data_IF_129143866434
#
_entry.id   IF_129143866434
#
_cell.length_a   1.000
_cell.length_b   1.000
_cell.length_c   1.000
_cell.angle_alpha   90.00
_cell.angle_beta   90.00
_cell.angle_gamma   90.00
#
_symmetry.space_group_name_H-M   'P 1'
#
loop_
_entity.id
_entity.type
_entity.pdbx_description
1 polymer ?
#
# COMPACT_ATOMS: atom_id res chain seq x y z
N UNK A 1 -38.95 9.20 -1.76
CA UNK A 1 -38.32 9.00 -3.33
C UNK A 1 -39.50 7.96 -3.85
N UNK A 2 -40.26 6.78 -3.17
CA UNK A 2 -40.74 5.54 -3.67
C UNK A 2 -42.08 6.10 -4.15
N UNK A 3 -42.38 7.24 -2.97
CA UNK A 3 -44.26 8.38 -3.00
C UNK A 3 -44.00 8.83 -4.65
N UNK A 4 -43.32 9.16 -4.63
CA UNK A 4 -42.89 10.65 -5.80
C UNK A 4 -42.98 9.32 -7.36
N UNK A 5 -42.62 8.05 -7.49
CA UNK A 5 -42.24 6.84 -8.09
C UNK A 5 -43.78 6.79 -8.31
N UNK A 6 -44.42 6.08 -7.37
CA UNK A 6 -45.35 5.56 -7.64
C UNK A 6 -46.62 6.24 -7.89
N UNK A 7 -46.73 7.87 -7.52
CA UNK A 7 -47.71 8.95 -8.77
C UNK A 7 -47.86 8.82 -9.99
N UNK A 8 -45.96 8.78 -10.59
CA UNK A 8 -45.46 8.82 -11.63
C UNK A 8 -45.99 7.86 -12.66
N UNK A 9 -45.97 6.75 -12.27
CA UNK A 9 -46.88 5.41 -12.60
C UNK A 9 -48.36 5.07 -12.71
N UNK A 10 -49.09 5.62 -11.81
CA UNK A 10 -49.96 5.81 -11.81
C UNK A 10 -50.50 7.06 -12.46
N UNK A 11 -50.08 8.11 -12.83
CA UNK A 11 -50.69 8.80 -13.53
C UNK A 11 -50.01 8.85 -14.75
N UNK A 12 -49.03 7.77 -15.09
CA UNK A 12 -48.51 7.38 -16.21
C UNK A 12 -49.64 6.15 -17.04
N UNK A 13 -50.22 5.42 -15.84
CA UNK A 13 -51.09 4.06 -16.32
C UNK A 13 -52.59 5.58 -16.96
N UNK A 14 -52.90 5.90 -16.71
CA UNK A 14 -54.06 7.37 -16.21
C UNK A 14 -53.54 7.49 -18.04
N UNK A 15 -52.99 7.89 -18.00
CA UNK A 15 -52.34 8.77 -19.54
C UNK A 15 -52.52 7.33 -20.72
N UNK A 16 -52.16 6.23 -20.53
CA UNK A 16 -51.94 5.39 -21.57
C UNK A 16 -53.26 5.31 -21.50
N UNK A 17 -54.42 5.53 -21.19
CA UNK A 17 -56.13 5.26 -21.40
C UNK A 17 -56.23 5.98 -21.81
N UNK A 18 -56.60 7.61 -21.44
CA UNK A 18 -56.91 8.83 -22.09
C UNK A 18 -56.61 9.39 -23.20
N UNK A 19 -55.07 9.11 -23.57
CA UNK A 19 -54.60 9.59 -24.72
C UNK A 19 -53.43 8.05 -25.04
N UNK A 20 -54.13 6.92 -25.77
CA UNK A 20 -53.54 6.10 -26.64
C UNK A 20 -52.57 6.27 -27.94
N UNK A 21 -52.78 7.33 -28.59
CA UNK A 21 -52.11 7.67 -29.33
C UNK A 21 -51.37 8.48 -29.79
N UNK A 22 -50.54 8.74 -28.28
CA UNK A 22 -49.18 9.69 -27.67
C UNK A 22 -47.88 9.07 -27.99
N UNK A 23 -47.18 9.54 -28.35
CA UNK A 23 -45.82 8.64 -28.84
C UNK A 23 -45.14 8.87 -27.20
N UNK A 24 -44.15 7.85 -27.45
CA UNK A 24 -43.32 7.80 -26.19
C UNK A 24 -42.34 8.88 -25.47
N UNK A 25 -42.06 10.32 -26.74
CA UNK A 25 -41.94 11.45 -25.95
C UNK A 25 -42.95 12.51 -25.82
N UNK A 26 -43.92 12.13 -25.82
CA UNK A 26 -45.31 13.00 -25.08
C UNK A 26 -45.65 12.43 -23.78
N UNK A 27 -45.36 10.47 -23.85
CA UNK A 27 -45.72 10.25 -22.68
C UNK A 27 -44.49 10.96 -21.28
N UNK A 28 -43.49 10.91 -21.79
CA UNK A 28 -41.96 11.12 -21.33
C UNK A 28 -42.03 12.27 -20.50
N UNK A 29 -42.38 13.35 -21.19
CA UNK A 29 -42.49 14.88 -21.31
C UNK A 29 -44.00 15.20 -19.99
N UNK A 30 -45.14 14.67 -20.09
CA UNK A 30 -46.03 14.20 -19.52
C UNK A 30 -46.37 14.24 -18.09
N UNK A 31 -45.37 12.80 -17.78
CA UNK A 31 -44.65 12.11 -16.37
C UNK A 31 -43.31 13.00 -15.94
N UNK A 32 -42.81 13.47 -16.93
CA UNK A 32 -41.64 13.96 -15.97
C UNK A 32 -40.30 12.79 -16.27
N UNK A 33 -39.96 11.76 -16.81
CA UNK A 33 -39.75 10.90 -17.23
C UNK A 33 -39.03 10.57 -18.44
N UNK A 34 -38.22 10.10 -18.32
CA UNK A 34 -37.17 9.44 -19.82
C UNK A 34 -38.06 8.71 -20.32
N UNK A 35 -37.99 8.29 -21.44
CA UNK A 35 -38.45 7.30 -22.57
C UNK A 35 -38.04 6.08 -22.50
N UNK A 36 -37.09 6.05 -21.78
CA UNK A 36 -36.51 4.19 -21.26
C UNK A 36 -37.80 4.22 -20.30
N UNK A 37 -37.53 4.98 -19.65
CA UNK A 37 -38.51 4.91 -18.13
C UNK A 37 -40.29 4.46 -18.94
N UNK A 38 -40.70 5.41 -19.73
CA UNK A 38 -41.84 4.87 -20.21
C UNK A 38 -42.07 3.52 -21.49
N UNK A 39 -40.69 3.38 -22.36
CA UNK A 39 -41.11 1.90 -22.41
C UNK A 39 -40.89 0.98 -21.62
N UNK A 40 -40.36 1.26 -20.61
CA UNK A 40 -40.35 -0.48 -19.81
C UNK A 40 -41.24 -0.23 -19.13
N UNK A 41 -42.11 0.82 -18.32
CA UNK A 41 -43.49 0.92 -17.38
C UNK A 41 -44.95 0.63 -18.69
N UNK A 42 -44.73 1.09 -20.01
CA UNK A 42 -45.40 0.29 -20.90
C UNK A 42 -45.69 -1.37 -21.49
N UNK A 43 -44.33 -1.70 -21.27
CA UNK A 43 -44.41 -3.17 -21.50
C UNK A 43 -45.06 -3.89 -19.94
N UNK A 44 -44.44 -3.53 -18.85
CA UNK A 44 -45.15 -3.82 -17.96
C UNK A 44 -46.84 -3.48 -16.96
N UNK A 45 -47.18 -2.80 -17.81
CA UNK A 45 -48.36 -2.24 -17.77
C UNK A 45 -49.62 -3.00 -18.92
N UNK A 46 -48.88 -3.51 -19.76
CA UNK A 46 -49.60 -3.85 -20.80
C UNK A 46 -49.53 -5.70 -20.47
N UNK A 47 -48.81 -6.06 -19.48
CA UNK A 47 -48.47 -7.47 -19.30
C UNK A 47 -49.34 -7.63 -18.21
N UNK A 48 -50.03 -6.33 -17.12
CA UNK A 48 -50.83 -6.68 -15.68
C UNK A 48 -52.28 -7.18 -16.18
N UNK A 49 -52.64 -7.27 -15.37
CA UNK A 49 -54.54 -7.31 -15.32
C UNK A 49 -54.72 -5.57 -15.15
N UNK A 50 -55.87 -5.10 -16.04
CA UNK A 50 -56.63 -3.76 -15.46
C UNK A 50 -56.71 -3.06 -14.27
N UNK A 51 -56.86 -3.92 -13.34
CA UNK A 51 -56.68 -3.49 -11.87
C UNK A 51 -56.01 -4.05 -10.76
N UNK A 52 -55.05 -4.60 -11.47
CA UNK A 52 -53.72 -5.06 -10.52
C UNK A 52 -53.51 -3.70 -10.34
N UNK A 53 -53.36 -3.20 -9.22
CA UNK A 53 -52.66 -2.20 -8.46
C UNK A 53 -50.72 -2.28 -8.20
N UNK A 54 -50.77 -3.77 -7.68
CA UNK A 54 -49.51 -4.15 -7.46
C UNK A 54 -48.50 -4.08 -8.45
N UNK A 55 -49.14 -3.81 -9.73
CA UNK A 55 -47.72 -3.94 -11.26
C UNK A 55 -47.21 -2.13 -10.56
N UNK A 56 -48.01 -1.31 -10.42
CA UNK A 56 -47.90 -0.01 -9.66
C UNK A 56 -46.68 -0.03 -8.63
N UNK A 57 -46.20 -0.70 -7.82
CA UNK A 57 -45.12 -1.39 -6.71
C UNK A 57 -43.94 -0.88 -7.29
N UNK A 58 -42.67 -0.98 -6.80
CA UNK A 58 -41.45 -0.82 -6.98
C UNK A 58 -41.08 -2.07 -6.80
N UNK A 59 -40.49 -3.27 -7.78
CA UNK A 59 -39.62 -4.21 -7.78
C UNK A 59 -38.43 -4.14 -7.09
N UNK A 60 -38.30 -4.65 -6.15
CA UNK A 60 -36.90 -5.31 -5.08
C UNK A 60 -35.62 -5.53 -6.33
N UNK A 61 -34.74 -4.70 -6.25
CA UNK A 61 -33.59 -4.72 -6.93
C UNK A 61 -32.55 -5.54 -5.72
N UNK A 62 -33.02 -6.22 -5.41
CA UNK A 62 -32.13 -7.54 -4.44
C UNK A 62 -31.82 -8.72 -5.33
N UNK A 63 -30.86 -9.39 -5.36
CA UNK A 63 -30.36 -10.12 -6.02
C UNK A 63 -31.10 -11.59 -5.82
N UNK A 64 -32.04 -12.16 -6.86
CA UNK A 64 -33.12 -13.28 -7.10
C UNK A 64 -32.15 -14.04 -6.61
N UNK A 65 -31.12 -14.72 -6.89
CA UNK A 65 -30.44 -15.56 -6.12
C UNK A 65 -29.31 -15.39 -5.42
N UNK A 66 -29.44 -14.65 -4.09
CA UNK A 66 -27.77 -13.90 -3.28
C UNK A 66 -26.82 -14.86 -2.89
N UNK A 67 -25.51 -14.97 -3.07
CA UNK A 67 -24.46 -16.03 -2.67
C UNK A 67 -24.54 -16.85 -1.34
N UNK A 68 -24.45 -17.71 -1.90
CA UNK A 68 -24.31 -18.12 -0.32
C UNK A 68 -23.41 -17.76 0.52
N UNK A 69 -23.83 -17.70 1.59
CA UNK A 69 -23.20 -16.93 3.41
C UNK A 69 -22.18 -17.83 3.41
N UNK A 70 -20.85 -17.76 3.99
CA UNK A 70 -19.44 -18.25 4.68
C UNK A 70 -20.09 -18.75 5.74
N UNK A 71 -19.63 -20.28 5.77
CA UNK A 71 -19.85 -20.62 7.70
C UNK A 71 -19.53 -20.13 8.37
N UNK A 72 -20.12 -19.85 9.28
CA UNK A 72 -19.85 -20.00 10.73
C UNK A 72 -18.32 -20.11 11.02
N UNK A 73 -17.67 -21.07 10.92
CA UNK A 73 -16.58 -21.39 11.11
C UNK A 73 -15.23 -20.52 10.88
N UNK A 74 -15.55 -20.07 9.05
CA UNK A 74 -15.00 -19.42 8.53
C UNK A 74 -14.72 -17.73 8.77
N UNK A 75 -16.01 -17.53 9.60
CA UNK A 75 -16.51 -16.00 9.97
C UNK A 75 -15.29 -15.91 11.47
N UNK A 76 -15.70 -16.87 12.25
CA UNK A 76 -14.69 -17.34 13.36
C UNK A 76 -13.46 -17.35 13.37
N UNK A 77 -13.04 -17.86 12.41
CA UNK A 77 -11.24 -17.85 11.93
C UNK A 77 -11.08 -17.08 11.42
N UNK A 78 -12.07 -15.44 10.35
CA UNK A 78 -11.66 -14.43 10.21
C UNK A 78 -11.38 -13.50 11.38
N UNK A 79 -12.56 -13.32 12.36
CA UNK A 79 -12.29 -13.24 13.70
C UNK A 79 -10.84 -13.71 14.65
N UNK A 80 -10.70 -14.53 14.81
CA UNK A 80 -9.61 -15.13 15.25
C UNK A 80 -8.28 -14.23 14.85
N UNK A 81 -7.82 -14.59 13.58
CA UNK A 81 -6.45 -14.49 13.21
C UNK A 81 -6.82 -12.82 13.32
N UNK A 82 -7.68 -12.06 13.03
CA UNK A 82 -7.47 -10.30 13.49
C UNK A 82 -7.60 -9.82 15.05
N UNK A 83 -7.58 -10.85 16.09
CA UNK A 83 -7.57 -10.64 17.29
C UNK A 83 -6.40 -11.26 18.00
N UNK A 84 -6.45 -12.57 17.69
CA UNK A 84 -4.68 -13.00 17.34
C UNK A 84 -3.72 -13.22 16.47
N UNK A 85 -3.27 -12.45 16.01
CA UNK A 85 -2.72 -11.89 14.83
C UNK A 85 -1.74 -13.70 14.88
N UNK A 86 -1.23 -14.46 13.48
CA UNK A 86 -0.48 -15.66 13.52
C UNK A 86 1.32 -14.70 13.94
N UNK A 87 2.21 -15.79 14.32
CA UNK A 87 3.48 -15.76 15.04
C UNK A 87 4.12 -14.90 14.07
N UNK A 88 5.42 -13.60 14.41
CA UNK A 88 5.75 -12.77 13.73
C UNK A 88 4.80 -11.52 12.75
N UNK A 89 3.54 -11.69 13.03
CA UNK A 89 2.83 -10.45 13.15
C UNK A 89 2.35 -9.76 14.46
N UNK A 90 3.31 -8.38 14.42
CA UNK A 90 3.19 -7.72 15.43
C UNK A 90 2.10 -6.86 15.62
N UNK A 91 1.07 -7.17 14.87
CA UNK A 91 -0.30 -6.04 14.76
C UNK A 91 -1.47 -6.32 14.37
N UNK A 92 -2.29 -6.09 14.39
CA UNK A 92 -4.06 -6.77 13.66
C UNK A 92 -3.86 -6.70 12.48
N UNK A 93 -3.78 -8.20 11.50
CA UNK A 93 -4.21 -8.14 10.28
C UNK A 93 -5.05 -7.43 9.48
N UNK A 94 -5.11 -6.60 8.37
CA UNK A 94 -6.54 -5.95 7.87
C UNK A 94 -6.89 -7.44 6.99
N UNK A 95 -7.97 -6.95 6.46
CA UNK A 95 -8.54 -7.72 5.54
C UNK A 95 -7.72 -8.03 4.44
N UNK A 96 -7.01 -7.48 3.98
CA UNK A 96 -5.75 -8.14 2.79
C UNK A 96 -5.17 -9.26 3.27
N UNK A 97 -4.64 -9.19 4.36
CA UNK A 97 -3.34 -10.05 5.37
C UNK A 97 -4.19 -11.34 5.74
N UNK A 98 -5.59 -11.06 6.22
CA UNK A 98 -5.86 -12.37 6.82
C UNK A 98 -6.64 -12.73 4.82
N UNK A 99 -6.94 -12.46 4.32
CA UNK A 99 -7.56 -13.58 3.10
C UNK A 99 -5.99 -13.97 2.55
N UNK A 100 -4.90 -13.59 2.73
CA UNK A 100 -3.37 -14.41 2.62
C UNK A 100 -3.58 -15.28 3.50
N UNK A 101 -4.05 -15.41 4.83
CA UNK A 101 -3.86 -16.84 5.62
C UNK A 101 -4.53 -17.40 6.00
N UNK A 102 -5.68 -17.16 5.59
CA UNK A 102 -6.90 -18.56 5.28
C UNK A 102 -6.69 -19.54 4.31
N UNK A 103 -6.46 -19.29 3.05
CA UNK A 103 -6.36 -20.86 2.28
C UNK A 103 -4.75 -21.47 2.52
N UNK A 104 -4.23 -20.91 3.57
CA UNK A 104 -3.34 -21.79 4.35
C UNK A 104 -3.62 -22.07 5.80
N UNK A 105 -4.42 -22.03 6.42
CA UNK A 105 -4.81 -22.93 6.94
C UNK A 105 -5.25 -24.12 7.24
N UNK A 106 -4.54 -25.53 7.70
CA UNK A 106 -4.96 -26.59 7.81
C UNK A 106 -6.24 -27.06 7.86
N UNK A 107 -6.59 -26.27 9.26
CA UNK A 107 -7.80 -26.43 10.00
C UNK A 107 -8.82 -26.00 8.62
N UNK A 108 -9.74 -25.54 8.02
CA UNK A 108 -10.05 -24.47 7.16
C UNK A 108 -10.17 -25.81 5.86
N UNK A 109 -8.85 -26.08 5.36
CA UNK A 109 -8.53 -26.53 4.07
C UNK A 109 -8.94 -28.18 4.48
N UNK A 110 -8.71 -28.83 5.42
CA UNK A 110 -9.37 -30.15 5.79
C UNK A 110 -10.58 -30.38 6.16
N UNK A 111 -11.39 -29.37 6.64
CA UNK A 111 -12.96 -29.13 6.62
C UNK A 111 -13.45 -29.32 5.00
N UNK A 112 -13.02 -28.73 4.56
CA UNK A 112 -13.25 -28.69 2.47
C UNK A 112 -14.15 -27.15 2.92
N UNK A 113 -13.58 -25.83 4.09
CA UNK A 113 -14.78 -24.97 3.49
C UNK A 113 -14.50 -24.08 2.81
N UNK A 114 -16.07 -23.24 2.28
CA UNK A 114 -15.28 -22.33 1.22
C UNK A 114 -15.28 -21.14 2.05
N UNK A 115 -13.86 -20.40 1.39
CA UNK A 115 -13.16 -19.39 1.60
C UNK A 115 -13.32 -17.94 1.25
N UNK A 116 -14.03 -16.59 1.52
CA UNK A 116 -13.69 -15.62 0.84
C UNK A 116 -13.11 -15.69 -0.24
N UNK A 117 -13.49 -14.95 -1.33
CA UNK A 117 -12.85 -14.59 -2.29
C UNK A 117 -11.81 -13.26 -2.55
N UNK A 118 -12.25 -12.73 -1.83
CA UNK A 118 -12.32 -10.71 -1.60
C UNK A 118 -12.20 -10.82 -0.46
N UNK A 119 -11.21 -9.44 -0.23
CA UNK A 119 -11.07 -8.79 1.09
C UNK A 119 -11.77 -7.57 1.40
N UNK A 120 -13.20 -7.18 0.59
CA UNK A 120 -13.80 -7.25 0.71
C UNK A 120 -14.78 -7.61 1.62
N UNK A 121 -15.34 -8.70 1.35
CA UNK A 121 -15.85 -9.51 1.97
C UNK A 121 -15.61 -9.40 3.45
N UNK A 122 -13.65 -9.92 3.70
CA UNK A 122 -13.72 -9.98 5.56
C UNK A 122 -13.54 -8.54 5.99
N UNK A 123 -13.49 -7.33 4.83
CA UNK A 123 -13.44 -6.24 5.36
C UNK A 123 -15.17 -6.17 6.05
N UNK A 124 -15.61 -6.06 5.54
CA UNK A 124 -17.91 -6.32 5.56
C UNK A 124 -17.64 -7.39 7.44
N UNK A 125 -17.41 -8.24 7.42
CA UNK A 125 -17.38 -9.11 8.59
C UNK A 125 -16.82 -8.23 9.36
N UNK A 126 -15.18 -8.10 9.46
CA UNK A 126 -14.68 -7.42 9.93
C UNK A 126 -15.58 -5.93 11.11
N UNK A 127 -16.32 -5.00 9.88
CA UNK A 127 -16.77 -4.27 10.12
C UNK A 127 -17.93 -4.30 11.13
N UNK A 128 -18.78 -5.61 10.63
CA UNK A 128 -19.98 -5.87 11.29
C UNK A 128 -19.99 -6.54 12.60
N UNK A 129 -18.24 -7.08 13.11
CA UNK A 129 -18.04 -7.10 14.31
C UNK A 129 -17.03 -6.28 14.94
N UNK A 130 -17.63 -4.96 14.73
CA UNK A 130 -17.12 -4.04 15.26
C UNK A 130 -15.31 -3.66 15.27
N UNK A 131 -14.57 -4.56 14.75
CA UNK A 131 -13.19 -4.73 14.74
C UNK A 131 -12.52 -3.50 13.81
N UNK A 132 -13.50 -3.01 13.11
CA UNK A 132 -12.73 -1.87 12.06
C UNK A 132 -13.47 -0.58 12.58
N UNK A 133 -12.67 0.60 12.90
CA UNK A 133 -13.12 1.91 13.25
C UNK A 133 -13.05 2.63 11.97
N UNK A 134 -14.33 3.69 11.39
CA UNK A 134 -13.88 4.47 10.23
C UNK A 134 -13.43 5.34 10.10
N UNK A 135 -12.20 5.37 9.33
CA UNK A 135 -11.10 6.93 9.26
C UNK A 135 -11.42 7.89 8.31
N UNK A 136 -11.93 9.11 8.46
CA UNK A 136 -12.09 9.84 7.39
C UNK A 136 -11.29 9.75 6.26
N UNK A 137 -11.71 9.43 4.94
CA UNK A 137 -10.78 9.31 4.03
C UNK A 137 -9.72 10.47 3.63
N UNK A 138 -8.52 10.33 4.14
CA UNK A 138 -7.65 11.23 3.01
C UNK A 138 -7.67 11.49 2.00
N UNK A 139 -8.24 12.34 1.22
CA UNK A 139 -7.84 13.05 -0.20
C UNK A 139 -6.42 12.96 -0.72
N UNK A 140 -6.08 12.05 -1.19
CA UNK A 140 -4.31 12.26 -1.66
C UNK A 140 -4.53 11.91 -3.03
N UNK A 141 -3.50 13.05 -3.81
CA UNK A 141 -4.23 13.21 -5.30
C UNK A 141 -3.23 11.84 -5.53
N UNK A 142 -3.51 11.14 -6.53
CA UNK A 142 -2.83 9.62 -7.14
C UNK A 142 -1.16 10.04 -7.60
N UNK A 143 -0.07 9.74 -6.42
CA UNK A 143 1.06 9.79 -7.01
C UNK A 143 1.57 8.81 -8.15
N UNK A 144 2.47 9.01 -9.36
CA UNK A 144 2.86 8.38 -10.28
C UNK A 144 3.59 7.56 -9.32
N UNK A 145 3.92 6.11 -9.57
CA UNK A 145 5.00 5.42 -8.86
C UNK A 145 6.43 5.46 -9.92
N UNK A 146 7.45 5.59 -9.35
CA UNK A 146 8.68 5.67 -10.03
C UNK A 146 8.55 4.07 -10.70
N UNK A 147 9.79 3.52 -11.69
CA UNK A 147 9.60 2.66 -12.28
C UNK A 147 10.34 1.62 -11.06
N UNK A 148 10.16 0.21 -10.46
CA UNK A 148 10.49 -1.00 -9.80
C UNK A 148 12.19 -0.68 -9.95
N UNK A 149 12.86 -0.47 -8.64
CA UNK A 149 14.25 -0.18 -8.01
C UNK A 149 14.58 0.82 -8.90
N UNK A 150 14.15 1.79 -9.60
CA UNK A 150 14.54 2.90 -10.32
C UNK A 150 15.29 4.22 -9.25
N UNK A 151 14.20 4.08 -8.12
CA UNK A 151 14.77 5.57 -7.30
C UNK A 151 14.65 4.61 -5.50
N UNK A 152 15.38 5.25 -5.08
CA UNK A 152 15.39 4.52 -3.39
C UNK A 152 15.64 5.59 -2.26
N UNK A 153 14.76 5.37 -1.22
CA UNK A 153 14.54 6.25 -0.43
C UNK A 153 15.61 5.60 1.08
N UNK A 154 16.50 6.62 1.38
CA UNK A 154 17.31 6.26 2.87
C UNK A 154 16.76 6.90 3.75
N UNK A 155 17.19 6.52 5.27
CA UNK A 155 16.49 7.38 6.56
C UNK A 155 17.23 6.10 7.38
N UNK A 156 17.31 6.94 8.61
CA UNK A 156 17.31 6.28 10.04
C UNK A 156 16.84 6.30 10.88
N UNK A 157 16.58 5.10 11.63
CA UNK A 157 15.65 4.45 12.32
C UNK A 157 16.46 3.84 14.16
N UNK A 158 16.45 4.83 14.90
CA UNK A 158 16.74 3.80 16.08
C UNK A 158 15.55 3.02 16.40
N UNK A 159 16.25 1.90 16.51
CA UNK A 159 15.86 -0.01 16.92
C UNK A 159 16.07 0.47 18.84
N UNK A 160 16.52 1.31 19.35
CA UNK A 160 17.03 0.88 20.70
C UNK A 160 15.00 0.95 21.67
N UNK A 161 15.30 -0.32 22.11
CA UNK A 161 13.94 -0.80 23.11
C UNK A 161 14.73 -0.94 24.65
N UNK A 162 15.89 -0.84 24.67
CA UNK A 162 16.34 -0.71 25.95
C UNK A 162 16.10 0.13 26.95
N UNK A 163 15.64 -0.45 28.36
CA UNK A 163 15.24 0.71 29.04
C UNK A 163 16.41 0.89 29.83
N UNK A 164 16.22 2.24 30.56
CA UNK A 164 17.21 3.10 30.69
C UNK A 164 17.90 2.06 32.15
N UNK A 165 19.28 2.51 32.51
CA UNK A 165 19.93 1.46 33.23
C UNK A 165 19.64 2.05 34.26
N UNK A 166 19.89 1.15 35.81
CA UNK A 166 20.01 2.01 37.06
C UNK A 166 20.33 3.14 37.69
N UNK A 167 21.52 3.46 36.88
CA UNK A 167 22.65 4.52 36.69
C UNK A 167 22.21 5.85 35.86
N UNK A 168 20.86 6.08 35.59
CA UNK A 168 20.40 7.00 34.69
C UNK A 168 20.95 7.08 33.43
N UNK A 169 21.97 6.65 32.94
CA UNK A 169 22.55 7.02 31.49
C UNK A 169 21.79 5.93 30.61
N UNK A 170 21.30 7.14 29.41
CA UNK A 170 20.28 6.44 28.19
C UNK A 170 21.47 5.23 27.66
N UNK A 171 20.45 4.40 27.47
CA UNK A 171 20.93 2.79 26.81
C UNK A 171 21.65 3.27 25.28
N UNK A 172 23.15 2.64 24.96
CA UNK A 172 23.41 2.79 23.67
C UNK A 172 22.35 2.85 22.69
N UNK A 173 22.11 4.02 21.84
CA UNK A 173 21.49 3.86 20.91
C UNK A 173 21.83 3.13 19.55
N UNK A 174 20.57 1.87 19.56
CA UNK A 174 21.20 1.30 18.13
C UNK A 174 20.27 1.63 17.24
N UNK A 175 21.14 2.17 15.95
CA UNK A 175 20.65 2.82 14.98
C UNK A 175 20.28 1.45 13.51
N UNK A 176 19.52 2.11 12.80
CA UNK A 176 19.27 0.85 11.55
C UNK A 176 19.38 2.20 10.41
N UNK A 177 19.89 1.93 9.17
CA UNK A 177 19.55 2.77 8.13
C UNK A 177 19.43 1.65 7.08
N UNK A 178 18.00 2.41 7.02
CA UNK A 178 16.39 1.63 5.93
C UNK A 178 16.61 1.72 4.78
N UNK A 179 16.47 1.28 3.65
CA UNK A 179 16.81 1.62 1.99
C UNK A 179 15.78 1.07 1.37
N UNK A 180 14.78 1.67 1.19
CA UNK A 180 13.68 1.26 0.46
C UNK A 180 13.57 1.39 -1.11
N UNK A 181 13.22 0.20 -2.04
CA UNK A 181 12.58 1.33 -3.25
C UNK A 181 11.07 1.65 -3.14
N UNK A 182 10.88 2.83 -3.88
CA UNK A 182 9.94 3.63 -3.65
C UNK A 182 8.78 3.14 -4.91
N UNK A 183 9.07 2.58 -5.87
CA UNK A 183 8.47 2.07 -6.68
C UNK A 183 7.54 0.69 -6.53
N UNK A 184 8.65 -0.10 -5.89
CA UNK A 184 7.99 -1.61 -5.59
C UNK A 184 7.76 -1.79 -3.98
N UNK A 185 8.16 -0.95 -3.23
CA UNK A 185 8.35 -1.20 -1.68
C UNK A 185 8.76 -1.73 -1.31
N UNK A 186 9.57 -2.32 -1.73
CA UNK A 186 10.90 -3.27 -1.26
C UNK A 186 11.67 -3.07 -0.20
N UNK A 187 11.80 -3.04 0.79
CA UNK A 187 13.00 -3.10 1.70
C UNK A 187 14.26 -3.56 1.22
N UNK A 188 14.93 -2.86 0.37
CA UNK A 188 16.40 -3.20 -0.65
C UNK A 188 17.17 -3.84 0.68
N UNK A 189 17.17 -2.94 2.15
CA UNK A 189 18.40 -3.34 2.96
C UNK A 189 18.02 -2.66 4.20
N UNK A 190 18.16 -3.02 5.59
CA UNK A 190 18.31 -2.44 6.58
C UNK A 190 19.10 -2.73 7.70
N UNK A 191 20.46 -1.70 7.79
CA UNK A 191 21.94 -2.27 8.20
C UNK A 191 21.73 -1.65 9.44
N UNK A 192 21.88 -2.94 10.60
CA UNK A 192 22.14 -2.54 12.04
C UNK A 192 23.65 -1.94 12.35
N UNK A 193 23.83 -1.11 12.86
CA UNK A 193 25.06 -0.67 13.94
C UNK A 193 24.69 0.02 15.16
N UNK A 194 25.74 -0.08 16.26
CA UNK A 194 25.97 0.34 17.00
C UNK A 194 25.82 2.38 16.89
N UNK A 195 26.45 2.37 16.02
CA UNK A 195 26.92 3.77 15.45
C UNK A 195 27.08 4.48 14.24
N UNK A 196 26.40 5.33 13.90
CA UNK A 196 26.71 5.82 12.18
C UNK A 196 27.00 7.36 12.52
N UNK A 197 28.39 7.44 12.20
CA UNK A 197 28.65 8.54 11.70
C UNK A 197 28.73 8.75 10.26
N UNK A 198 29.38 9.82 9.93
CA UNK A 198 29.59 10.43 8.33
C UNK A 198 30.06 9.32 7.44
N UNK A 199 31.77 8.60 8.07
CA UNK A 199 32.00 7.60 7.26
C UNK A 199 31.56 6.46 7.38
N UNK A 200 30.99 5.85 8.82
CA UNK A 200 30.17 4.89 8.44
C UNK A 200 28.93 4.79 7.71
N UNK A 201 28.10 5.95 7.83
CA UNK A 201 27.37 5.80 6.72
C UNK A 201 27.62 5.77 5.10
N UNK A 202 28.50 6.28 4.86
CA UNK A 202 29.27 6.33 3.18
C UNK A 202 29.65 5.37 2.79
N UNK A 203 30.28 4.10 3.94
CA UNK A 203 30.49 2.52 3.89
C UNK A 203 29.62 2.30 3.77
N UNK A 204 28.33 2.66 4.54
CA UNK A 204 26.73 1.44 4.63
C UNK A 204 26.75 1.54 3.48
N UNK A 205 26.11 3.13 2.87
CA UNK A 205 25.61 3.00 1.17
C UNK A 205 26.49 2.53 0.20
N UNK A 206 27.80 2.69 0.39
CA UNK A 206 28.92 2.55 -0.93
C UNK A 206 28.23 0.77 -0.59
N UNK A 207 28.32 -0.51 0.99
CA UNK A 207 28.09 -1.69 0.57
C UNK A 207 26.62 -1.96 -0.20
N UNK A 208 25.73 -0.87 0.43
CA UNK A 208 24.61 -1.13 -0.67
C UNK A 208 24.55 -1.37 -1.89
N UNK A 209 24.65 -0.35 -2.95
CA UNK A 209 25.04 -0.33 -4.02
C UNK A 209 25.81 -1.43 -4.44
N UNK A 210 27.10 -1.84 -4.01
CA UNK A 210 27.81 -2.75 -4.36
C UNK A 210 26.86 -4.32 -3.98
N UNK A 211 26.29 -4.43 -3.21
CA UNK A 211 25.41 -5.68 -3.14
C UNK A 211 23.88 -5.79 -3.60
N UNK A 212 23.36 -4.65 -4.07
CA UNK A 212 22.01 -4.20 -5.29
C UNK A 212 22.18 -3.94 -6.04
N UNK A 213 23.45 -3.23 -6.62
CA UNK A 213 23.50 -2.45 -7.96
C UNK A 213 23.11 -0.86 -7.78
N UNK A 214 23.54 -0.19 -8.38
CA UNK A 214 23.12 1.16 -8.48
C UNK A 214 21.66 1.72 -8.78
N UNK A 215 20.72 2.33 -8.51
CA UNK A 215 19.31 2.81 -8.49
C UNK A 215 19.20 4.03 -9.50
N UNK A 216 18.79 5.00 -10.05
CA UNK A 216 18.93 6.07 -10.66
C UNK A 216 18.82 7.26 -9.87
N UNK A 217 18.37 7.06 -8.36
CA UNK A 217 18.31 7.97 -8.08
C UNK A 217 18.06 7.92 -6.11
N UNK A 218 18.45 8.56 -5.52
CA UNK A 218 19.09 8.16 -4.04
C UNK A 218 18.19 9.61 -3.53
N UNK A 219 16.69 9.19 -2.55
CA UNK A 219 16.33 10.03 -1.77
C UNK A 219 16.74 10.16 -0.11
N UNK A 220 16.90 10.82 0.75
CA UNK A 220 17.15 11.29 2.14
C UNK A 220 16.99 13.22 2.45
N UNK A 221 16.76 12.50 3.73
CA UNK A 221 16.77 13.57 4.31
C UNK A 221 17.82 14.74 4.63
N UNK A 222 18.16 15.57 5.30
CA UNK A 222 19.25 16.42 5.32
C UNK A 222 19.72 15.85 6.77
N UNK A 223 19.64 14.99 7.25
CA UNK A 223 20.93 14.13 8.39
C UNK A 223 22.37 14.64 8.05
N UNK A 224 23.25 15.52 9.18
CA UNK A 224 24.63 16.12 9.04
C UNK A 224 25.08 14.86 8.70
N UNK A 225 24.56 13.69 8.78
CA UNK A 225 25.44 12.23 8.37
C UNK A 225 25.64 12.06 7.00
N UNK A 226 24.49 12.23 6.18
CA UNK A 226 24.45 12.46 4.86
C UNK A 226 25.15 14.16 4.17
N UNK A 227 24.38 14.96 4.61
CA UNK A 227 25.12 16.33 3.80
C UNK A 227 26.06 16.54 4.41
N UNK A 228 26.54 16.87 5.20
CA UNK A 228 27.44 17.50 6.37
C UNK A 228 26.77 18.48 6.88
N UNK A 229 27.19 20.04 7.64
CA UNK A 229 27.20 21.27 8.32
C UNK A 229 27.19 21.90 6.74
N UNK A 230 26.37 22.70 6.17
CA UNK A 230 26.21 23.52 5.28
C UNK A 230 27.37 25.28 5.40
N UNK A 231 27.65 24.76 6.91
CA UNK A 231 28.41 26.13 7.26
C UNK A 231 30.05 24.94 7.56
N UNK A 232 29.96 23.95 7.47
CA UNK A 232 31.26 23.27 7.76
C UNK A 232 32.17 22.99 6.63
N UNK A 233 33.34 22.90 6.58
CA UNK A 233 34.51 22.30 5.56
C UNK A 233 34.10 21.41 4.81
N UNK A 234 33.67 20.79 5.21
CA UNK A 234 33.23 19.28 4.63
C UNK A 234 31.94 19.24 3.20
N UNK A 235 31.53 20.46 2.68
CA UNK A 235 30.25 20.70 1.69
C UNK A 235 30.78 20.68 0.05
N UNK A 236 30.14 20.01 -0.78
CA UNK A 236 29.48 19.14 -0.42
C UNK A 236 29.63 18.13 0.15
N UNK A 237 29.37 17.16 1.11
CA UNK A 237 29.66 15.75 1.90
C UNK A 237 30.50 14.54 1.14
N UNK A 238 31.25 13.61 2.24
CA UNK A 238 31.76 12.97 1.40
C UNK A 238 30.42 11.90 0.31
N UNK A 239 29.74 11.13 1.37
CA UNK A 239 28.32 10.74 0.86
C UNK A 239 28.14 11.67 -0.78
N UNK A 240 27.83 12.87 -0.80
CA UNK A 240 27.39 13.34 -1.89
C UNK A 240 28.30 13.37 -3.27
N UNK A 241 29.67 14.14 -2.64
CA UNK A 241 30.21 13.77 -4.13
C UNK A 241 31.13 12.38 -4.18
N UNK A 242 30.86 11.24 -3.57
CA UNK A 242 30.43 9.39 -3.59
C UNK A 242 29.67 9.22 -4.51
N UNK A 243 28.12 10.01 -4.43
CA UNK A 243 27.33 9.84 -5.54
C UNK A 243 26.89 10.44 -7.23
N UNK A 244 27.78 11.49 -6.81
CA UNK A 244 28.07 12.45 -8.20
C UNK A 244 29.54 11.48 -9.07
N UNK A 245 30.36 11.22 -8.35
CA UNK A 245 31.29 10.42 -8.77
C UNK A 245 30.63 9.02 -9.61
N UNK A 246 29.53 8.27 -8.69
CA UNK A 246 28.95 7.34 -9.28
C UNK A 246 27.97 7.77 -10.61
N UNK A 247 27.55 9.00 -10.55
CA UNK A 247 26.70 9.66 -11.69
C UNK A 247 25.21 9.06 -11.27
N UNK A 248 25.15 9.07 -9.87
CA UNK A 248 23.79 8.89 -9.12
C UNK A 248 23.24 10.09 -9.02
N UNK A 249 21.84 10.35 -9.29
CA UNK A 249 20.79 11.70 -9.00
C UNK A 249 20.79 11.24 -6.99
N UNK A 250 20.92 12.71 -6.69
CA UNK A 250 20.42 12.55 -5.16
C UNK A 250 19.57 13.22 -5.04
N UNK A 251 18.19 13.74 -4.22
CA UNK A 251 16.91 13.84 -3.85
C UNK A 251 17.54 14.32 -2.61
N UNK A 252 17.51 15.50 -2.14
CA UNK A 252 17.54 16.13 -0.64
C UNK A 252 15.82 16.38 -0.35
N UNK A 253 15.46 15.75 0.60
CA UNK A 253 13.91 15.94 0.82
C UNK A 253 14.14 17.76 1.67
N UNK A 254 13.19 18.76 1.35
CA UNK A 254 12.87 19.74 1.81
C UNK A 254 12.82 19.94 2.79
N UNK A 255 13.24 20.72 4.18
CA UNK A 255 12.90 20.95 5.04
C UNK A 255 11.44 21.13 5.50
N UNK A 256 10.68 20.22 6.32
CA UNK A 256 9.66 20.21 6.83
C UNK A 256 8.61 19.45 5.85
N UNK A 257 8.97 18.86 4.70
CA UNK A 257 8.24 18.34 3.76
C UNK A 257 8.25 16.64 3.76
N UNK A 258 8.00 15.81 5.00
CA UNK A 258 8.50 14.53 5.30
C UNK A 258 7.64 13.57 4.33
N UNK A 259 6.44 14.00 3.72
CA UNK A 259 5.82 13.09 2.41
C UNK A 259 7.15 12.40 1.53
N UNK A 260 8.35 13.13 1.06
CA UNK A 260 9.12 13.04 0.31
C UNK A 260 10.01 12.48 0.54
N UNK A 261 10.32 11.63 1.63
CA UNK A 261 10.56 10.36 2.32
C UNK A 261 9.16 9.65 3.07
N UNK A 262 8.22 9.69 1.99
CA UNK A 262 7.58 9.00 2.91
C UNK A 262 7.33 7.30 2.16
N UNK A 263 8.03 6.73 1.29
CA UNK A 263 8.01 5.23 1.62
C UNK A 263 8.89 4.62 2.57
N UNK A 264 9.85 5.37 2.88
CA UNK A 264 10.70 4.50 4.28
C UNK A 264 10.20 4.55 5.21
N UNK A 265 9.72 6.24 5.75
CA UNK A 265 8.68 6.55 6.72
C UNK A 265 7.62 5.43 7.27
N UNK A 266 6.81 4.77 6.03
CA UNK A 266 6.07 3.75 6.16
C UNK A 266 6.59 2.35 6.55
N UNK A 267 7.93 2.34 5.97
CA UNK A 267 8.79 0.79 6.38
C UNK A 267 8.74 0.88 7.90
N UNK A 268 9.80 2.01 8.20
CA UNK A 268 9.65 2.67 9.87
C UNK A 268 8.49 1.85 10.65
N UNK A 269 7.45 2.34 10.50
CA UNK A 269 6.42 2.39 11.38
C UNK A 269 5.54 0.85 11.37
N UNK A 270 6.21 0.30 10.27
CA UNK A 270 5.64 -1.50 9.80
C UNK A 270 6.91 -2.02 10.71
N UNK A 271 8.35 -1.47 10.56
CA UNK A 271 9.29 -2.02 11.51
C UNK A 271 9.11 -1.79 13.34
N UNK A 272 8.54 -1.09 13.62
CA UNK A 272 7.82 -0.52 14.80
C UNK A 272 7.01 -1.40 15.36
N UNK A 273 6.39 -1.18 14.76
CA UNK A 273 5.14 -2.53 15.09
C UNK A 273 4.90 -3.77 14.90
N UNK A 274 5.64 -4.40 13.97
CA UNK A 274 5.89 -5.60 13.55
C UNK A 274 6.58 -6.21 14.10
N UNK A 275 8.15 -5.66 14.65
CA UNK A 275 9.23 -5.81 15.00
C UNK A 275 9.67 -5.78 16.70
N UNK A 276 9.90 -4.23 16.30
CA UNK A 276 11.09 -3.59 17.43
C UNK A 276 10.00 -3.88 18.80
N UNK A 277 8.30 -3.17 18.41
CA UNK A 277 7.40 -3.47 20.06
C UNK A 277 7.18 -4.95 20.15
N UNK A 278 7.05 -6.43 19.40
CA UNK A 278 6.76 -7.35 19.59
C UNK A 278 8.17 -7.64 20.34
N UNK A 279 9.23 -7.78 19.48
CA UNK A 279 10.38 -8.81 20.01
C UNK A 279 11.10 -7.62 21.17
N UNK A 280 11.06 -6.56 21.48
CA UNK A 280 11.90 -6.02 22.30
C UNK A 280 13.14 -6.48 22.57
N UNK A 281 14.17 -6.07 21.53
CA UNK A 281 15.09 -6.80 21.77
C UNK A 281 16.42 -5.67 22.78
N UNK A 282 16.71 -6.37 23.17
CA UNK A 282 17.83 -5.77 24.29
C UNK A 282 19.21 -5.55 24.42
N UNK A 283 19.92 -6.41 22.96
CA UNK A 283 21.07 -5.99 22.44
C UNK A 283 21.50 -5.89 20.82
N UNK A 284 22.24 -5.16 20.58
CA UNK A 284 22.64 -5.23 19.20
C UNK A 284 22.75 -5.88 18.66
N UNK A 285 23.13 -7.61 19.10
CA UNK A 285 22.91 -9.08 18.26
C UNK A 285 21.33 -9.46 17.89
N UNK A 286 20.76 -9.27 18.80
CA UNK A 286 19.30 -9.40 19.05
C UNK A 286 18.69 -8.29 18.09
N UNK A 287 18.93 -7.29 18.03
CA UNK A 287 18.35 -6.00 17.18
C UNK A 287 19.21 -6.78 15.21
N UNK A 288 19.68 -6.73 15.53
CA UNK A 288 20.47 -7.35 13.83
C UNK A 288 19.71 -8.61 13.69
N UNK A 289 19.75 -9.52 14.35
CA UNK A 289 18.69 -11.22 14.54
C UNK A 289 17.55 -11.04 13.76
N UNK A 290 16.61 -9.81 14.80
CA UNK A 290 15.14 -9.72 14.69
C UNK A 290 15.01 -8.65 13.14
N UNK A 291 15.96 -8.24 12.94
CA UNK A 291 16.26 -6.98 11.63
C UNK A 291 15.98 -7.95 10.57
N UNK A 292 16.89 -9.03 10.36
CA UNK A 292 17.29 -9.94 9.19
C UNK A 292 15.96 -10.49 9.32
N UNK A 293 15.39 -11.08 10.16
CA UNK A 293 13.82 -11.48 9.81
C UNK A 293 12.60 -10.80 9.84
N UNK A 294 12.71 -9.50 10.39
CA UNK A 294 12.14 -8.56 9.73
C UNK A 294 11.95 -8.58 8.10
N UNK A 295 12.79 -8.28 7.73
CA UNK A 295 13.29 -8.29 6.47
C UNK A 295 13.00 -9.10 5.30
N UNK A 296 13.32 -10.29 5.86
CA UNK A 296 12.68 -11.81 4.98
C UNK A 296 10.88 -11.23 5.41
N UNK A 297 10.04 -11.66 6.21
CA UNK A 297 9.08 -11.24 6.54
C UNK A 297 8.28 -10.10 5.58
N UNK A 298 8.95 -9.14 5.72
CA UNK A 298 8.82 -7.80 5.36
C UNK A 298 8.36 -7.93 3.30
N UNK A 299 9.43 -8.58 3.23
CA UNK A 299 9.31 -8.94 1.58
C UNK A 299 8.74 -9.77 1.08
N UNK A 300 8.58 -10.81 1.37
CA UNK A 300 8.56 -12.07 1.09
C UNK A 300 6.99 -12.50 1.70
N UNK A 301 6.84 -12.38 2.99
CA UNK A 301 5.44 -12.58 3.78
C UNK A 301 4.29 -11.88 3.95
N UNK A 302 4.90 -10.90 3.45
CA UNK A 302 3.62 -9.28 3.28
C UNK A 302 2.87 -9.18 2.35
N UNK A 303 1.72 -8.63 2.03
CA UNK A 303 1.41 -8.62 0.91
C UNK A 303 1.76 -6.83 0.63
N UNK A 304 2.69 -6.72 -0.02
CA UNK A 304 2.89 -5.44 -0.77
C UNK A 304 1.61 -5.08 -1.70
N UNK A 305 1.82 -3.70 -1.84
CA UNK A 305 0.81 -2.99 -2.67
C UNK A 305 1.04 -2.37 -4.03
N UNK A 306 2.03 -3.19 -4.44
CA UNK A 306 2.34 -3.55 -5.81
C UNK A 306 2.33 -5.17 -5.91
N UNK A 307 0.85 -5.42 -6.84
CA UNK A 307 0.18 -7.24 -7.20
C UNK A 307 1.60 -7.28 -7.97
N UNK A 308 2.09 -7.03 -8.92
CA UNK A 308 2.80 -7.01 -9.84
C UNK A 308 4.23 -7.55 -9.90
N UNK A 309 4.87 -7.62 -8.57
CA UNK A 309 6.17 -8.23 -7.43
C UNK A 309 6.33 -8.86 -6.96
N UNK A 310 4.65 -9.13 -6.52
CA UNK A 310 4.25 -10.28 -5.15
C UNK A 310 4.21 -11.53 -5.92
N UNK A 311 5.65 -12.37 -6.05
CA UNK A 311 5.24 -13.58 -6.51
C UNK A 311 5.98 -14.45 -5.43
N UNK A 312 5.63 -15.50 -4.75
CA UNK A 312 6.30 -15.72 -3.58
C UNK A 312 7.69 -16.84 -3.96
N UNK A 313 7.97 -17.23 -4.54
CA UNK A 313 8.52 -18.25 -5.16
C UNK A 313 9.88 -17.47 -6.16
N UNK A 314 10.24 -16.54 -6.28
CA UNK A 314 11.64 -16.26 -6.79
C UNK A 314 12.47 -15.62 -5.43
N UNK A 315 13.79 -16.90 -6.01
CA UNK A 315 15.31 -16.54 -5.48
C UNK A 315 15.28 -14.78 -5.39
N UNK A 316 16.22 -13.84 -4.93
CA UNK A 316 15.80 -12.36 -4.89
C UNK A 316 16.27 -12.07 -6.73
N UNK A 317 15.18 -11.52 -6.75
CA UNK A 317 15.25 -10.68 -7.85
C UNK A 317 16.20 -9.55 -8.40
N UNK A 318 16.76 -9.62 -7.73
CA UNK A 318 18.21 -7.89 -7.46
C UNK A 318 19.10 -8.44 -8.30
N UNK A 319 19.33 -9.79 -8.87
CA UNK A 319 20.63 -10.10 -9.83
C UNK A 319 20.03 -10.03 -11.44
N UNK A 320 18.78 -10.25 -11.54
CA UNK A 320 18.53 -9.86 -12.65
C UNK A 320 18.58 -7.94 -12.89
N UNK A 321 18.42 -7.07 -12.40
CA UNK A 321 18.10 -5.75 -12.17
C UNK A 321 19.28 -4.93 -12.19
N UNK A 322 20.45 -6.08 -12.09
CA UNK A 322 22.12 -4.64 -12.76
C UNK A 322 21.53 -4.36 -13.87
N UNK A 323 20.83 -3.13 -14.53
CA UNK A 323 21.27 -2.56 -15.73
C UNK A 323 22.58 -2.34 -16.14
N UNK A 324 22.75 -2.36 -17.25
CA UNK A 324 24.02 -2.51 -17.95
C UNK A 324 24.97 -1.50 -17.21
N UNK A 325 25.76 -1.48 -16.95
CA UNK A 325 26.80 -0.82 -16.71
C UNK A 325 26.94 0.49 -17.94
N UNK A 326 26.83 1.53 -17.31
CA UNK A 326 27.06 2.52 -18.34
C UNK A 326 28.23 2.85 -18.85
N UNK A 327 28.75 2.33 -20.07
CA UNK A 327 29.77 2.19 -20.67
C UNK A 327 30.56 3.61 -20.57
N UNK A 328 31.38 3.77 -20.31
CA UNK A 328 32.29 4.72 -19.83
C UNK A 328 32.19 5.68 -21.62
N UNK A 329 31.20 7.12 -21.05
CA UNK A 329 32.14 7.90 -22.80
C UNK A 329 33.37 7.62 -22.91
N UNK A 330 33.41 7.59 -24.53
CA UNK A 330 34.86 7.65 -24.91
C UNK A 330 35.38 9.36 -25.24
N UNK A 331 36.55 9.49 -24.64
CA UNK A 331 36.66 10.87 -24.11
C UNK A 331 37.27 11.42 -25.61
N UNK A 332 36.71 12.69 -25.76
CA UNK A 332 36.75 13.61 -26.59
C UNK A 332 38.32 14.34 -26.65
N UNK A 333 39.09 13.87 -27.58
CA UNK A 333 40.42 14.50 -27.79
C UNK A 333 40.42 16.07 -27.51
N UNK A 334 40.73 16.70 -26.31
CA UNK A 334 40.88 18.38 -26.64
C UNK A 334 42.09 18.31 -27.51
N UNK A 335 41.96 19.24 -28.40
CA UNK A 335 43.11 19.57 -29.03
C UNK A 335 43.67 21.01 -28.35
N UNK A 336 45.20 20.56 -27.94
CA UNK A 336 45.99 21.59 -27.86
C UNK A 336 46.16 22.33 -29.42
N UNK A 337 45.57 23.39 -29.67
CA UNK A 337 46.21 24.43 -30.69
C UNK A 337 46.64 25.55 -29.84
N UNK A 338 48.14 25.56 -29.80
CA UNK A 338 49.20 26.69 -29.32
C UNK A 338 49.17 27.50 -30.32
N UNK A 339 49.59 28.91 -30.04
CA UNK A 339 49.59 30.38 -30.76
C UNK A 339 49.81 31.43 -29.98
N UNK A 340 51.55 31.29 -30.14
CA UNK A 340 52.65 32.49 -30.28
C UNK A 340 51.88 33.65 -29.17
#
# INVERSE_FOLDING_TARGET
MEAVDYAARANFRRLLTQSPNWTRKQYAQAVGMSEGWVKKWSKRLRQAAPDDETVLQGQSRARKHPPERLSEVVVERILEVRDQPPDGLGRPPGAKAILYYLPRDADLLAQGQRLPRSSRTIYRILRQAGRIRRRRPRVQEPTERPAPMSQWQLDFKDASSVAVEADGKRPHVVEVLNSIAEGTSVLVAAQVRSDFTAETSLQAVADLLRTHGCPQQLTFDRDPRFVSSPQGSDFPSALLRFCDCLGLAVHLCDPHHPEQNGAVSRSHRSYQQECLAVQRPGTLEEVRAVTEQFVQHYNFQRPLKAPQLWQPTAAPRFSSLAGPARGARPGQPRSLAGGV
#
